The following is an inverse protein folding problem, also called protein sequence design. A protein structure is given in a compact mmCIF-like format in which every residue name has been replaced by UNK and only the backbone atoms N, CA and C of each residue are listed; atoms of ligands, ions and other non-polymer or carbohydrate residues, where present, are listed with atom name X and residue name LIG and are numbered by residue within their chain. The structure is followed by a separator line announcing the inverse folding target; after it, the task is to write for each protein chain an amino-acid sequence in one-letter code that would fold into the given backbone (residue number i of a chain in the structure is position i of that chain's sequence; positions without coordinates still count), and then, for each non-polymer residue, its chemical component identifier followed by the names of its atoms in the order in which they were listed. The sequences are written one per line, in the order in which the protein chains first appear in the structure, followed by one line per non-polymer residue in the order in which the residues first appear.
data_IF_191891088107
#
_entry.id   IF_191891088107
#
_cell.length_a   1.000
_cell.length_b   1.000
_cell.length_c   1.000
_cell.angle_alpha   90.00
_cell.angle_beta   90.00
_cell.angle_gamma   90.00
#
_symmetry.space_group_name_H-M   'P 1'
#
loop_
_entity.id
_entity.type
_entity.pdbx_description
1 polymer ?
#
# COMPACT_ATOMS: atom_id res chain seq x y z
N UNK A 1 0.24 13.61 28.60
CA UNK A 1 0.06 12.94 26.56
C UNK A 1 0.63 11.41 27.12
N UNK A 2 -0.04 10.22 26.68
CA UNK A 2 0.34 9.38 26.63
C UNK A 2 1.33 9.39 25.39
N UNK A 3 2.32 8.61 25.24
CA UNK A 3 2.41 7.99 23.55
C UNK A 3 1.94 7.28 23.08
N UNK A 4 1.27 7.39 21.68
CA UNK A 4 0.50 6.96 21.49
C UNK A 4 1.57 5.63 20.85
N UNK A 5 1.71 4.51 21.35
CA UNK A 5 2.77 3.47 20.64
C UNK A 5 2.38 3.27 19.04
N UNK A 6 3.59 3.78 17.99
CA UNK A 6 2.64 3.78 16.50
C UNK A 6 3.58 2.86 16.33
N UNK A 7 3.30 1.44 17.58
CA UNK A 7 3.75 0.35 16.51
C UNK A 7 3.17 -0.29 15.29
N UNK A 8 3.07 -0.54 14.35
CA UNK A 8 2.29 -1.18 12.75
C UNK A 8 0.83 -0.56 13.01
N UNK A 9 0.47 0.59 12.07
CA UNK A 9 -0.30 0.56 11.39
C UNK A 9 -0.92 -1.13 10.34
N UNK A 10 -1.64 -1.75 11.79
CA UNK A 10 -2.33 -2.66 11.10
C UNK A 10 -3.98 -2.26 10.04
N UNK A 11 -3.62 -2.29 9.03
CA UNK A 11 -4.76 -1.83 8.27
C UNK A 11 -5.19 -3.32 7.84
N UNK A 12 -6.78 -3.34 7.92
CA UNK A 12 -7.58 -4.65 6.83
C UNK A 12 -6.63 -4.75 5.54
N UNK A 13 -6.30 -3.82 4.83
CA UNK A 13 -5.60 -4.61 3.64
C UNK A 13 -4.19 -4.96 3.96
N UNK A 14 -3.63 -4.65 4.77
CA UNK A 14 -2.10 -5.65 5.59
C UNK A 14 -2.08 -6.77 6.08
N UNK A 15 -3.14 -6.83 6.74
CA UNK A 15 -3.45 -8.05 7.15
C UNK A 15 -4.29 -9.22 6.19
N UNK A 16 -5.26 -8.49 5.49
CA UNK A 16 -5.52 -9.50 4.34
C UNK A 16 -4.57 -10.12 3.59
N UNK A 17 -3.64 -9.21 3.35
CA UNK A 17 -2.93 -9.51 1.87
C UNK A 17 -1.38 -10.07 2.61
N UNK A 18 -1.14 -9.80 4.15
CA UNK A 18 0.46 -10.49 5.05
C UNK A 18 0.44 -10.95 5.81
N UNK A 19 -0.58 -10.92 6.85
CA UNK A 19 -0.61 -11.36 8.19
C UNK A 19 -2.00 -12.47 8.31
N UNK A 20 -2.84 -12.34 7.76
CA UNK A 20 -3.81 -13.69 8.11
C UNK A 20 -3.29 -15.13 7.58
N UNK A 21 -4.48 -15.96 8.26
CA UNK A 21 -3.69 -17.42 8.11
C UNK A 21 -4.26 -17.89 6.30
N UNK A 22 -4.80 -17.07 5.48
CA UNK A 22 -4.94 -16.96 4.03
C UNK A 22 -3.78 -15.84 3.53
N UNK A 23 -3.16 -14.99 4.26
CA UNK A 23 -2.62 -13.95 3.27
C UNK A 23 -1.54 -14.28 2.17
N UNK A 24 -0.90 -15.77 2.33
CA UNK A 24 -0.49 -16.28 0.85
C UNK A 24 -1.28 -16.29 0.03
N UNK A 25 -1.85 -16.93 0.33
CA UNK A 25 -3.23 -17.02 -0.99
C UNK A 25 -3.99 -15.98 -1.53
N UNK A 26 -4.26 -15.23 -0.97
CA UNK A 26 -4.79 -13.92 -1.11
C UNK A 26 -3.61 -12.91 -1.67
N UNK A 27 -2.07 -12.83 -1.47
CA UNK A 27 -1.45 -12.61 -2.17
C UNK A 27 -0.82 -12.74 -3.51
N UNK A 28 -1.19 -14.17 -3.61
CA UNK A 28 -0.61 -14.53 -4.73
C UNK A 28 -1.92 -14.64 -5.67
N UNK A 29 -3.17 -14.69 -5.45
CA UNK A 29 -4.39 -14.36 -6.22
C UNK A 29 -4.28 -12.79 -6.66
N UNK A 30 -3.80 -12.09 -5.99
CA UNK A 30 -2.93 -10.23 -6.28
C UNK A 30 -2.39 -10.34 -6.98
N UNK A 31 -1.13 -11.00 -7.01
CA UNK A 31 0.50 -11.48 -7.59
C UNK A 31 -0.09 -11.65 -8.92
N UNK A 32 -1.15 -12.61 -9.17
CA UNK A 32 -1.68 -13.25 -10.86
C UNK A 32 -2.45 -12.76 -11.00
N UNK A 33 -3.20 -11.44 -10.34
CA UNK A 33 -3.99 -10.48 -11.14
C UNK A 33 -3.14 -9.33 -11.74
N UNK A 34 -2.07 -9.06 -11.41
CA UNK A 34 -1.02 -8.06 -11.73
C UNK A 34 -0.33 -8.33 -12.69
N UNK A 35 0.42 -9.47 -13.02
CA UNK A 35 0.94 -10.34 -13.74
C UNK A 35 0.30 -11.44 -14.69
N UNK A 36 -1.19 -11.23 -14.55
CA UNK A 36 -1.81 -12.00 -15.58
C UNK A 36 -1.05 -13.65 -15.88
N UNK A 37 -0.75 -14.19 -14.86
CA UNK A 37 0.07 -15.63 -14.41
C UNK A 37 -1.24 -16.40 -13.34
N UNK A 38 -0.82 -17.75 -13.46
CA UNK A 38 -1.33 -18.70 -13.14
C UNK A 38 -0.62 -19.68 -11.56
N UNK A 39 0.18 -18.83 -10.94
CA UNK A 39 0.72 -19.41 -10.00
C UNK A 39 0.01 -19.96 -8.68
N UNK A 40 0.52 -21.09 -8.38
CA UNK A 40 -0.08 -22.31 -7.59
C UNK A 40 0.59 -21.56 -5.96
N UNK A 41 -0.72 -21.25 -5.55
CA UNK A 41 -0.40 -21.02 -3.77
C UNK A 41 0.39 -22.29 -2.90
N UNK A 42 0.63 -23.49 -3.36
CA UNK A 42 0.85 -24.80 -3.18
C UNK A 42 2.27 -24.75 -3.27
N UNK A 43 2.98 -24.42 -4.09
CA UNK A 43 4.12 -24.83 -4.54
C UNK A 43 4.59 -23.13 -4.80
N UNK A 44 4.15 -22.06 -5.04
CA UNK A 44 4.98 -20.98 -5.22
C UNK A 44 5.73 -20.66 -4.03
N UNK A 45 6.87 -19.90 -3.51
CA UNK A 45 7.53 -19.54 -2.20
C UNK A 45 7.01 -17.80 -2.18
N UNK A 46 6.53 -18.16 -1.34
CA UNK A 46 6.55 -16.20 -1.08
C UNK A 46 6.95 -16.16 0.70
N UNK A 47 8.18 -15.26 0.61
CA UNK A 47 8.38 -14.78 2.11
C UNK A 47 8.36 -12.99 2.33
N UNK A 48 7.56 -13.00 3.24
CA UNK A 48 7.57 -11.27 3.85
C UNK A 48 9.23 -10.76 3.67
N UNK A 49 9.54 -9.52 2.93
CA UNK A 49 10.83 -9.04 2.99
C UNK A 49 10.81 -7.42 4.00
N UNK A 50 9.89 -7.93 5.19
CA UNK A 50 10.16 -6.78 5.88
C UNK A 50 10.80 -5.58 6.46
N UNK A 51 10.69 -4.56 6.52
CA UNK A 51 11.77 -3.35 6.95
C UNK A 51 11.35 -3.52 8.67
N UNK A 52 12.37 -4.09 9.09
CA UNK A 52 12.31 -3.55 10.99
C UNK A 52 12.74 -2.27 11.36
N UNK A 53 12.13 -1.75 12.37
CA UNK A 53 12.83 -0.45 12.98
C UNK A 53 14.33 -0.18 12.36
N UNK A 54 14.99 0.60 11.35
CA UNK A 54 15.29 1.23 11.14
C UNK A 54 15.99 3.05 12.67
N UNK A 55 16.37 3.15 13.23
CA UNK A 55 16.66 3.96 14.74
C UNK A 55 15.95 5.16 14.69
N UNK A 56 15.83 5.65 13.33
CA UNK A 56 15.39 6.73 13.25
C UNK A 56 14.76 7.41 12.33
N UNK A 57 13.97 6.72 11.34
CA UNK A 57 12.55 6.73 10.93
C UNK A 57 11.60 5.37 10.62
N UNK A 58 10.52 5.89 11.03
CA UNK A 58 9.16 4.74 10.86
C UNK A 58 8.77 4.72 9.21
N UNK A 59 10.00 4.11 8.52
CA UNK A 59 9.62 3.76 7.34
C UNK A 59 9.10 2.41 7.27
N UNK A 60 7.67 1.95 7.08
CA UNK A 60 7.15 0.86 7.26
C UNK A 60 6.41 1.09 5.61
N UNK A 61 7.15 0.30 4.82
CA UNK A 61 6.13 -0.20 3.62
C UNK A 61 4.78 -0.99 4.11
N UNK A 62 4.07 -0.90 3.20
CA UNK A 62 2.53 -1.86 3.60
C UNK A 62 2.84 -3.35 3.56
N UNK A 63 2.96 -3.60 2.28
CA UNK A 63 3.37 -4.68 2.10
C UNK A 63 4.62 -5.08 1.55
N UNK A 64 5.50 -5.85 1.67
CA UNK A 64 6.63 -6.85 0.98
C UNK A 64 7.21 -7.66 0.84
N UNK A 65 6.63 -8.71 -0.83
CA UNK A 65 7.07 -10.10 -0.69
C UNK A 65 8.14 -10.23 -1.21
N UNK A 66 8.66 -11.00 -1.29
CA UNK A 66 9.81 -11.77 -2.27
C UNK A 66 8.66 -13.24 -2.66
N UNK A 67 8.69 -13.08 -4.09
CA UNK A 67 8.30 -14.16 -5.03
C UNK A 67 9.36 -15.18 -5.15
N UNK A 68 9.53 -16.40 -5.22
CA UNK A 68 10.56 -17.38 -5.83
C UNK A 68 12.05 -16.62 -5.93
N UNK A 69 12.27 -15.96 -4.99
CA UNK A 69 14.02 -15.65 -4.76
C UNK A 69 14.09 -14.67 -5.89
N UNK A 70 13.00 -14.50 -6.97
CA UNK A 70 13.27 -13.66 -7.95
C UNK A 70 12.63 -11.83 -8.19
N UNK A 71 11.82 -12.09 -7.19
CA UNK A 71 10.59 -10.61 -7.40
C UNK A 71 10.17 -10.12 -6.41
N UNK A 72 10.72 -8.79 -5.82
CA UNK A 72 10.29 -8.21 -4.40
C UNK A 72 9.32 -7.08 -5.17
N UNK A 73 8.20 -7.84 -4.53
CA UNK A 73 6.84 -7.13 -4.92
C UNK A 73 6.35 -5.84 -3.94
N UNK A 74 6.61 -4.81 -3.68
CA UNK A 74 6.16 -3.79 -2.62
C UNK A 74 5.29 -2.89 -2.88
N UNK A 75 4.12 -3.10 -1.95
CA UNK A 75 2.36 -2.13 -1.93
C UNK A 75 2.42 -1.55 -0.73
N UNK A 76 1.87 -0.36 -1.37
CA UNK A 76 1.78 0.82 -0.54
C UNK A 76 0.27 0.88 -0.81
N UNK A 77 -0.74 0.92 0.32
CA UNK A 77 -2.07 1.59 0.41
C UNK A 77 -2.41 2.70 0.77
N UNK A 78 -3.33 3.54 -0.27
CA UNK A 78 -3.08 5.17 0.54
C UNK A 78 -4.39 5.35 0.34
N UNK A 79 -5.53 6.06 1.08
CA UNK A 79 -6.49 7.11 0.91
C UNK A 79 -6.17 8.61 0.20
N UNK A 80 -4.80 8.67 0.14
CA UNK A 80 -4.25 10.34 -0.07
C UNK A 80 -3.17 9.87 -1.32
N UNK A 81 -3.04 10.01 -2.35
CA UNK A 81 -1.76 9.68 -3.13
C UNK A 81 -0.47 10.46 -2.82
N UNK A 82 0.02 10.38 -2.43
CA UNK A 82 1.90 11.13 -2.50
C UNK A 82 2.52 10.42 -3.47
N UNK A 83 2.55 12.11 -4.12
CA UNK A 83 3.75 12.20 -5.57
C UNK A 83 5.40 11.69 -4.91
N UNK A 84 5.68 11.58 -3.57
CA UNK A 84 6.86 11.05 -3.22
C UNK A 84 7.05 9.61 -3.18
N UNK A 85 6.12 9.02 -3.89
CA UNK A 85 6.10 7.73 -3.62
C UNK A 85 6.93 6.58 -4.29
N UNK A 86 7.61 7.36 -5.32
CA UNK A 86 9.07 6.75 -5.92
C UNK A 86 10.34 6.92 -4.93
N UNK A 87 10.31 8.28 -4.46
CA UNK A 87 11.65 8.32 -3.71
C UNK A 87 11.39 7.63 -2.32
N UNK A 88 9.92 7.60 -2.08
CA UNK A 88 10.56 6.60 -1.02
C UNK A 88 10.27 5.23 -0.78
N UNK A 89 9.72 4.63 -2.18
CA UNK A 89 10.08 3.20 -2.83
C UNK A 89 11.96 2.79 -3.15
N UNK A 90 12.57 4.79 -4.02
CA UNK A 90 13.79 4.06 -3.02
C UNK A 90 14.87 4.01 -2.41
N UNK A 91 14.10 4.53 -1.16
CA UNK A 91 14.74 4.20 0.11
C UNK A 91 14.01 2.75 0.16
N UNK A 92 13.58 2.47 0.44
CA UNK A 92 12.42 0.79 0.93
C UNK A 92 13.17 -0.29 0.04
N UNK A 93 13.46 -0.20 -1.36
CA UNK A 93 14.36 -0.88 -2.48
C UNK A 93 15.39 -1.42 -1.95
N UNK A 94 16.27 0.16 -1.54
CA UNK A 94 17.78 -0.16 -1.15
C UNK A 94 17.83 -0.65 0.31
N UNK A 95 17.16 -0.76 1.18
CA UNK A 95 17.23 -1.14 2.42
C UNK A 95 17.02 -2.85 2.39
N UNK A 96 16.41 -3.04 1.49
CA UNK A 96 15.64 -4.22 1.34
C UNK A 96 16.76 -5.33 0.68
N UNK A 97 17.98 -4.50 0.13
CA UNK A 97 18.98 -5.23 -0.83
C UNK A 97 20.07 -5.42 0.57
N UNK A 98 19.98 -4.16 0.77
CA UNK A 98 20.91 -4.33 2.35
C UNK A 98 21.05 -5.38 3.20
N UNK A 99 19.56 -5.69 3.36
CA UNK A 99 18.96 -6.63 4.33
C UNK A 99 19.22 -8.29 3.62
N UNK A 100 18.98 -8.50 2.69
CA UNK A 100 19.17 -9.54 1.93
C UNK A 100 20.55 -10.09 1.26
N UNK A 101 21.42 -9.02 1.54
CA UNK A 101 22.86 -9.16 0.89
C UNK A 101 23.40 -9.35 2.26
N UNK A 102 24.74 -9.60 1.55
CA UNK A 102 26.09 -9.25 2.91
C UNK A 102 26.57 -8.38 2.42
N UNK A 103 27.80 -7.57 3.56
CA UNK A 103 28.83 -6.69 2.90
C UNK A 103 29.59 -7.74 2.47
N UNK A 104 29.90 -8.38 2.46
CA UNK A 104 30.93 -9.29 1.40
C UNK A 104 30.54 -9.82 0.32
N UNK A 105 29.43 -10.08 0.25
CA UNK A 105 28.60 -9.81 -1.75
C UNK A 105 28.58 -8.38 -2.15
N UNK A 106 28.20 -7.10 -1.26
CA UNK A 106 28.48 -5.65 -1.71
C UNK A 106 29.63 -5.54 -2.02
N UNK A 107 30.96 -5.50 -1.01
CA UNK A 107 31.88 -5.18 -1.86
C UNK A 107 32.85 -6.10 -2.03
N UNK A 108 32.53 -7.90 -2.50
CA UNK A 108 33.18 -8.07 -3.29
C UNK A 108 33.26 -8.18 -4.99
N UNK A 109 34.15 -8.99 -5.47
CA UNK A 109 34.24 -8.73 -7.13
C UNK A 109 33.47 -9.43 -7.69
N UNK A 110 32.40 -10.44 -7.24
CA UNK A 110 31.64 -11.05 -7.38
C UNK A 110 30.52 -10.18 -8.25
N UNK A 111 29.95 -10.47 -8.96
CA UNK A 111 28.12 -9.90 -9.59
C UNK A 111 27.24 -10.63 -8.82
N UNK A 112 26.77 -9.73 -7.98
CA UNK A 112 25.63 -10.06 -6.71
C UNK A 112 24.72 -10.31 -7.80
N UNK A 113 23.59 -11.18 -7.63
CA UNK A 113 22.52 -11.50 -8.14
C UNK A 113 20.96 -10.76 -7.52
N UNK A 114 20.36 -9.67 -7.53
CA UNK A 114 19.26 -9.23 -6.85
C UNK A 114 18.15 -9.66 -7.58
N UNK A 115 16.95 -10.19 -6.59
CA UNK A 115 15.75 -9.69 -7.37
C UNK A 115 15.29 -8.91 -8.28
N UNK A 116 14.16 -8.36 -8.94
CA UNK A 116 13.61 -7.56 -9.55
C UNK A 116 12.58 -6.82 -8.66
N UNK A 117 12.53 -5.73 -8.44
CA UNK A 117 12.07 -4.77 -7.64
C UNK A 117 10.76 -4.04 -8.72
N UNK A 118 9.33 -4.37 -7.93
CA UNK A 118 8.14 -3.74 -8.39
C UNK A 118 7.78 -3.17 -7.55
N UNK A 119 6.70 -2.16 -8.14
CA UNK A 119 5.89 -0.76 -7.10
C UNK A 119 4.73 -0.30 -7.36
N UNK A 120 3.88 -0.74 -6.29
CA UNK A 120 2.26 -0.23 -6.30
C UNK A 120 1.88 0.34 -5.64
N UNK A 121 1.08 1.20 -6.28
CA UNK A 121 0.15 1.89 -4.98
C UNK A 121 -1.28 1.94 -5.00
N UNK A 122 -1.81 1.04 -3.94
CA UNK A 122 -3.27 0.79 -4.42
C UNK A 122 -4.06 2.38 -3.48
N UNK A 123 -4.76 3.05 -4.12
CA UNK A 123 -5.16 4.02 -3.99
C UNK A 123 -7.09 3.58 -3.90
N UNK A 124 -7.47 4.19 -2.71
CA UNK A 124 -8.84 3.55 -2.17
C UNK A 124 -9.18 4.80 -1.49
N UNK A 125 -8.66 6.55 -2.04
CA UNK A 125 -9.42 7.02 -0.73
C UNK A 125 -10.93 7.65 -1.74
N UNK A 126 -11.11 9.06 -1.38
CA UNK A 126 -12.60 9.69 -2.20
C UNK A 126 -12.68 10.80 -2.96
N UNK A 127 -11.25 11.17 -2.93
CA UNK A 127 -10.73 11.96 -3.87
C UNK A 127 -11.07 10.97 -5.43
N UNK A 128 -11.61 11.92 -6.34
CA UNK A 128 -11.47 11.62 -8.12
C UNK A 128 -10.23 11.33 -8.68
N UNK A 129 -9.86 10.36 -8.72
CA UNK A 129 -8.43 9.92 -9.23
C UNK A 129 -8.53 9.05 -10.59
N UNK A 130 -7.72 8.81 -11.17
CA UNK A 130 -7.53 8.01 -12.23
C UNK A 130 -7.88 6.49 -11.96
N UNK A 131 -8.31 5.57 -12.71
CA UNK A 131 -8.68 4.15 -12.69
C UNK A 131 -7.09 3.18 -12.74
N UNK A 132 -6.19 4.01 -13.26
CA UNK A 132 -4.28 3.67 -13.41
C UNK A 132 -4.13 4.97 -13.86
N UNK A 133 -2.37 5.18 -13.05
CA UNK A 133 -1.69 5.69 -13.50
C UNK A 133 -0.53 5.64 -12.87
N UNK A 134 1.00 6.17 -12.98
CA UNK A 134 2.29 6.30 -12.67
C UNK A 134 3.09 7.37 -12.33
N UNK A 135 3.82 7.65 -10.69
CA UNK A 135 4.51 8.29 -10.80
C UNK A 135 5.87 7.92 -10.79
N UNK A 136 6.96 8.77 -11.48
CA UNK A 136 8.34 8.49 -11.96
C UNK A 136 9.49 9.36 -11.00
N UNK A 137 10.47 8.57 -10.71
CA UNK A 137 11.40 9.53 -9.64
C UNK A 137 12.10 10.41 -10.20
N UNK A 138 11.80 10.55 -11.68
CA UNK A 138 12.57 11.91 -12.59
C UNK A 138 11.66 13.08 -12.80
N UNK A 139 10.16 12.80 -12.35
CA UNK A 139 9.59 14.05 -12.14
C UNK A 139 10.28 14.66 -10.19
N UNK A 140 10.23 14.15 -10.03
CA UNK A 140 11.26 14.73 -8.54
C UNK A 140 12.86 15.64 -8.82
N UNK A 141 13.52 15.11 -10.08
CA UNK A 141 15.03 16.07 -10.38
C UNK A 141 14.67 17.18 -10.80
N UNK A 142 15.68 18.29 -9.88
CA UNK A 142 15.77 19.71 -10.37
C UNK A 142 16.74 19.30 -11.75
N UNK A 143 16.16 19.79 -12.90
CA UNK A 143 16.39 19.77 -14.23
C UNK A 143 17.38 21.03 -14.37
N UNK A 144 18.85 21.13 -14.60
CA UNK A 144 19.46 22.81 -14.94
C UNK A 144 18.46 23.06 -16.11
N UNK A 145 18.65 24.34 -16.50
CA UNK A 145 18.65 24.92 -17.76
C UNK A 145 18.96 24.53 -18.88
N UNK A 146 20.47 24.38 -18.93
CA UNK A 146 20.79 23.81 -20.13
C UNK A 146 20.59 22.80 -20.35
N UNK A 147 19.55 21.87 -19.85
CA UNK A 147 19.24 20.18 -19.93
C UNK A 147 17.51 20.25 -20.65
N UNK A 148 17.00 21.08 -20.57
CA UNK A 148 15.60 21.61 -21.00
C UNK A 148 15.19 20.51 -21.51
N UNK A 149 15.58 19.60 -22.59
CA UNK A 149 15.85 18.63 -23.70
C UNK A 149 15.70 17.02 -23.02
N UNK A 150 16.30 17.31 -21.96
CA UNK A 150 16.32 15.61 -21.42
C UNK A 150 15.26 14.71 -21.39
N UNK A 151 15.09 13.75 -22.08
CA UNK A 151 13.97 13.11 -21.92
C UNK A 151 13.90 11.66 -20.50
N UNK A 152 12.85 11.53 -20.19
CA UNK A 152 13.18 10.21 -19.44
C UNK A 152 14.01 9.24 -19.46
N UNK A 153 14.61 9.03 -20.36
CA UNK A 153 15.33 7.81 -20.99
C UNK A 153 16.96 7.98 -20.89
N UNK A 154 17.06 9.50 -20.54
CA UNK A 154 18.09 10.31 -20.43
C UNK A 154 18.76 10.07 -18.59
N UNK A 155 17.51 9.82 -17.67
CA UNK A 155 18.07 9.53 -16.68
C UNK A 155 18.70 8.38 -16.36
N UNK A 156 19.82 8.22 -15.09
CA UNK A 156 20.53 7.13 -14.81
C UNK A 156 19.94 6.22 -13.94
N UNK A 157 19.15 7.13 -13.30
CA UNK A 157 18.14 6.53 -12.01
C UNK A 157 16.78 6.95 -12.15
N UNK A 158 15.94 5.72 -12.48
CA UNK A 158 14.45 5.70 -12.26
C UNK A 158 13.86 4.93 -11.49
N UNK A 159 12.61 5.09 -11.28
CA UNK A 159 11.65 4.16 -10.39
C UNK A 159 10.21 4.92 -10.77
N UNK A 160 9.98 3.73 -11.20
CA UNK A 160 8.36 4.04 -11.79
C UNK A 160 7.28 3.22 -10.87
N UNK A 161 6.63 3.78 -9.87
CA UNK A 161 5.43 3.30 -9.51
C UNK A 161 3.86 3.35 -9.94
N UNK A 162 3.55 2.62 -10.10
CA UNK A 162 2.18 2.26 -10.46
C UNK A 162 1.16 2.44 -9.73
N UNK A 163 0.09 3.12 -10.14
CA UNK A 163 -1.34 3.40 -8.74
C UNK A 163 -1.89 2.64 -9.58
N UNK A 164 -2.87 2.16 -9.28
CA UNK A 164 -4.29 1.45 -8.96
C UNK A 164 -5.41 1.89 -8.31
N UNK A 165 -6.22 2.73 -8.96
CA UNK A 165 -7.20 2.69 -8.06
C UNK A 165 -8.22 1.81 -7.70
N UNK A 166 -8.45 1.13 -6.69
CA UNK A 166 -9.27 -0.09 -6.15
C UNK A 166 -10.24 -0.04 -5.70
N UNK A 167 -11.10 1.85 -6.26
CA UNK A 167 -12.09 2.20 -5.52
C UNK A 167 -13.51 1.11 -6.64
N UNK A 168 -14.49 0.63 -6.50
CA UNK A 168 -15.50 0.15 -6.87
C UNK A 168 -16.02 0.42 -8.08
N UNK A 169 -15.98 1.70 -7.66
CA UNK A 169 -16.73 3.20 -8.80
C UNK A 169 -15.72 3.24 -10.06
N UNK A 170 -14.67 2.52 -9.85
CA UNK A 170 -13.27 2.47 -11.07
C UNK A 170 -13.39 1.40 -12.05
N UNK A 171 -14.33 0.56 -11.07
CA UNK A 171 -14.24 -0.79 -11.83
C UNK A 171 -13.18 -1.09 -12.97
N UNK A 172 -11.90 -1.07 -12.04
CA UNK A 172 -10.52 -1.74 -12.66
C UNK A 172 -10.74 -2.83 -12.99
N UNK A 173 -10.18 -3.68 -13.83
CA UNK A 173 -9.98 -4.80 -14.09
C UNK A 173 -9.28 -5.82 -13.19
N UNK A 174 -8.46 -5.72 -12.24
CA UNK A 174 -7.68 -5.84 -11.22
C UNK A 174 -8.86 -7.03 -10.42
N UNK A 175 -9.92 -5.74 -9.96
CA UNK A 175 -10.81 -6.10 -9.10
C UNK A 175 -11.61 -7.59 -9.52
N UNK A 176 -11.77 -7.67 -10.71
CA UNK A 176 -12.08 -9.12 -11.52
C UNK A 176 -11.32 -10.04 -11.59
N UNK A 177 -10.06 -9.82 -11.45
CA UNK A 177 -9.32 -10.63 -11.31
C UNK A 177 -8.61 -11.17 -9.89
N UNK A 178 -8.81 -10.55 -9.12
CA UNK A 178 -8.11 -10.87 -7.70
C UNK A 178 -9.45 -10.85 -6.58
N UNK A 179 -10.08 -11.85 -6.19
CA UNK A 179 -11.50 -12.10 -5.69
C UNK A 179 -11.61 -11.65 -4.47
N UNK A 180 -9.81 -11.78 -3.40
CA UNK A 180 -9.95 -10.94 -2.31
C UNK A 180 -9.78 -9.44 -2.24
N UNK A 181 -9.06 -8.95 -3.45
CA UNK A 181 -9.09 -7.28 -3.63
C UNK A 181 -10.25 -6.67 -3.70
N UNK A 182 -11.83 -7.78 -4.84
CA UNK A 182 -12.48 -7.27 -4.96
C UNK A 182 -13.42 -6.86 -3.58
N UNK A 183 -13.31 -8.01 -2.86
CA UNK A 183 -14.27 -8.37 -1.62
C UNK A 183 -13.52 -7.09 -0.87
N UNK A 184 -12.43 -6.91 -0.65
CA UNK A 184 -11.86 -5.72 0.62
C UNK A 184 -12.22 -4.50 0.11
N UNK A 185 -12.04 -4.23 -1.48
CA UNK A 185 -12.91 -2.69 -2.00
C UNK A 185 -14.06 -2.87 -1.67
N UNK A 186 -14.78 -3.60 -2.03
CA UNK A 186 -16.55 -3.65 -1.49
C UNK A 186 -16.71 -3.20 0.18
N UNK A 187 -16.13 -4.06 0.95
CA UNK A 187 -16.01 -3.90 2.51
C UNK A 187 -15.71 -2.31 2.63
N UNK A 188 -14.62 -1.75 2.12
CA UNK A 188 -14.50 -0.51 2.56
C UNK A 188 -15.69 0.60 1.84
N UNK A 189 -15.91 0.32 0.60
CA UNK A 189 -17.22 0.83 0.25
C UNK A 189 -18.52 0.52 1.22
N UNK A 190 -18.90 -0.45 1.84
CA UNK A 190 -19.79 -0.35 3.02
C UNK A 190 -19.38 -0.01 3.89
N UNK A 191 -18.14 0.97 4.22
CA UNK A 191 -17.83 1.03 5.58
C UNK A 191 -18.20 2.69 5.16
N UNK A 192 -17.60 3.04 4.06
CA UNK A 192 -17.94 4.76 3.58
C UNK A 192 -19.26 4.74 3.87
N UNK A 193 -20.11 4.09 3.05
CA UNK A 193 -21.28 4.32 3.44
C UNK A 193 -22.50 4.19 4.48
N UNK A 194 -21.80 3.47 5.10
CA UNK A 194 -22.17 3.50 6.91
C UNK A 194 -21.83 4.45 6.94
N UNK A 195 -20.61 5.16 7.18
CA UNK A 195 -20.06 7.03 7.82
C UNK A 195 -21.18 8.08 7.32
N UNK A 196 -21.13 7.67 5.95
CA UNK A 196 -22.29 9.16 5.21
C UNK A 196 -23.38 8.41 5.95
N UNK A 197 -24.01 7.64 6.23
CA UNK A 197 -25.58 7.33 6.61
C UNK A 197 -25.44 7.89 8.05
N UNK A 198 -24.46 8.33 8.78
CA UNK A 198 -24.32 8.30 10.09
C UNK A 198 -24.83 7.58 11.15
N UNK A 199 -24.53 6.81 10.89
CA UNK A 199 -24.95 5.04 11.41
C UNK A 199 -24.10 5.48 13.15
N UNK A 200 -25.23 5.13 13.88
CA UNK A 200 -24.47 5.30 15.43
C UNK A 200 -22.57 4.97 15.40
N UNK A 201 -23.06 3.27 15.11
CA UNK A 201 -21.92 2.43 15.17
C UNK A 201 -21.40 2.00 13.50
N UNK A 202 -20.49 2.71 12.95
CA UNK A 202 -20.88 2.32 11.66
C UNK A 202 -19.98 1.23 11.11
N UNK A 203 -18.68 1.31 11.65
CA UNK A 203 -17.91 -0.14 11.63
C UNK A 203 -18.36 -1.64 12.59
N UNK A 204 -19.37 -1.74 13.20
CA UNK A 204 -19.73 -2.40 13.56
C UNK A 204 -21.00 -3.18 12.34
N UNK A 205 -21.67 -1.92 11.91
CA UNK A 205 -22.51 -2.09 10.99
C UNK A 205 -22.21 -2.53 9.80
N UNK A 206 -20.92 -2.13 9.40
CA UNK A 206 -20.36 -2.26 7.84
C UNK A 206 -19.83 -4.11 8.08
N UNK A 207 -19.20 -3.96 9.24
CA UNK A 207 -18.57 -5.52 9.38
C UNK A 207 -20.32 -6.69 9.01
N UNK A 208 -21.24 -6.49 10.02
CA UNK A 208 -22.25 -7.14 9.85
C UNK A 208 -22.95 -7.32 8.72
N UNK A 209 -23.11 -6.16 8.19
CA UNK A 209 -23.51 -5.84 6.78
C UNK A 209 -22.94 -6.80 5.78
N UNK A 210 -21.73 -6.71 5.76
CA UNK A 210 -20.59 -6.87 4.79
C UNK A 210 -20.43 -8.93 5.27
N UNK A 211 -20.63 -9.20 6.38
CA UNK A 211 -20.70 -10.65 6.74
C UNK A 211 -22.04 -11.15 6.12
N UNK A 212 -23.55 -10.71 6.22
CA UNK A 212 -24.53 -11.17 5.80
C UNK A 212 -24.38 -11.07 4.30
N UNK A 213 -23.53 -10.22 3.44
CA UNK A 213 -24.02 -10.37 2.16
C UNK A 213 -22.83 -11.23 1.56
N UNK A 214 -21.94 -11.98 2.42
CA UNK A 214 -21.09 -12.28 1.82
C UNK A 214 -19.60 -12.16 1.43
N UNK A 215 -19.58 -10.77 1.68
CA UNK A 215 -18.43 -10.29 1.44
C UNK A 215 -17.27 -10.68 2.89
N UNK A 216 -16.17 -10.67 2.03
CA UNK A 216 -15.02 -11.13 3.24
C UNK A 216 -15.54 -12.19 4.50
N UNK A 217 -16.89 -12.68 4.23
CA UNK A 217 -17.21 -13.17 5.59
C UNK A 217 -16.60 -13.95 6.51
N UNK A 218 -15.92 -15.05 5.86
CA UNK A 218 -15.17 -15.97 6.85
C UNK A 218 -13.81 -15.21 7.57
N UNK A 219 -13.01 -13.84 6.93
CA UNK A 219 -12.53 -13.39 7.31
C UNK A 219 -12.99 -12.27 8.35
N UNK A 220 -13.97 -11.73 8.24
CA UNK A 220 -14.80 -10.72 9.38
C UNK A 220 -15.49 -11.53 10.40
N UNK A 221 -15.69 -12.94 10.55
CA UNK A 221 -16.59 -13.51 10.98
C UNK A 221 -15.12 -14.08 12.59
N UNK A 222 -14.31 -13.91 11.74
CA UNK A 222 -13.08 -14.45 12.65
C UNK A 222 -12.36 -13.43 13.33
N UNK A 223 -12.29 -12.31 13.04
CA UNK A 223 -11.78 -11.09 12.98
C UNK A 223 -12.21 -9.31 13.60
N UNK A 224 -13.52 -9.95 13.07
CA UNK A 224 -14.50 -8.90 13.96
C UNK A 224 -14.09 -7.56 14.69
N UNK A 225 -13.71 -7.62 15.34
CA UNK A 225 -13.03 -6.94 16.55
C UNK A 225 -11.55 -6.69 16.45
N UNK A 226 -11.00 -7.36 16.00
CA UNK A 226 -9.44 -6.54 15.20
C UNK A 226 -9.40 -5.64 14.07
N UNK A 227 -10.75 -6.32 13.40
CA UNK A 227 -11.07 -5.39 12.35
C UNK A 227 -12.15 -3.83 12.67
N UNK A 228 -12.29 -4.01 13.38
CA UNK A 228 -13.51 -2.79 13.71
C UNK A 228 -12.01 -1.48 14.89
N UNK A 229 -11.12 -2.62 15.14
CA UNK A 229 -9.91 -1.32 15.92
C UNK A 229 -8.83 -1.03 14.85
N UNK A 230 -9.01 -1.86 13.81
CA UNK A 230 -7.89 -1.52 12.55
C UNK A 230 -8.86 -0.24 11.74
N UNK A 231 -10.08 0.09 11.62
CA UNK A 231 -10.99 0.79 11.18
C UNK A 231 -10.79 1.74 11.90
N UNK A 232 -11.24 1.79 13.01
CA UNK A 232 -11.02 3.05 14.14
C UNK A 232 -9.60 3.87 14.08
N UNK A 233 -8.77 2.91 14.10
CA UNK A 233 -7.06 3.46 13.87
C UNK A 233 -7.15 4.52 13.19
N UNK A 234 -7.70 3.94 11.83
CA UNK A 234 -7.18 4.34 10.07
C UNK A 234 -8.38 5.91 10.42
N UNK A 235 -9.17 6.04 10.34
CA UNK A 235 -10.54 6.51 10.15
C UNK A 235 -9.91 8.12 11.41
N UNK A 236 -9.68 7.86 12.35
CA UNK A 236 -9.69 8.94 13.47
C UNK A 236 -8.04 9.36 12.92
N UNK A 237 -6.98 8.58 12.31
CA UNK A 237 -6.14 9.51 12.19
C UNK A 237 -5.91 10.23 10.29
N UNK A 238 -7.19 9.90 10.02
CA UNK A 238 -7.46 10.88 8.68
C UNK A 238 -7.94 11.78 9.13
N UNK A 239 -8.64 12.13 10.38
CA UNK A 239 -9.31 12.58 10.96
C UNK A 239 -8.79 13.73 11.32
N UNK A 240 -7.64 13.33 12.10
CA UNK A 240 -6.57 14.33 12.91
C UNK A 240 -5.95 15.05 11.61
N UNK A 241 -5.16 14.25 11.04
CA UNK A 241 -4.44 14.90 9.27
C UNK A 241 -5.25 16.06 8.47
N UNK A 242 -6.60 15.71 8.50
CA UNK A 242 -7.64 16.58 7.95
C UNK A 242 -8.13 17.77 8.91
N UNK A 243 -7.64 17.98 10.13
CA UNK A 243 -7.98 18.64 11.35
C UNK A 243 -6.75 20.01 10.75
N UNK A 244 -5.60 19.06 11.28
CA UNK A 244 -4.22 19.60 11.24
C UNK A 244 -4.20 20.16 9.66
N UNK A 245 -4.40 19.76 8.51
CA UNK A 245 -4.08 20.68 7.77
C UNK A 245 -5.04 21.58 7.37
N UNK A 246 -6.28 22.13 8.24
CA UNK A 246 -7.22 23.05 7.92
C UNK A 246 -6.59 23.93 8.69
N UNK A 247 -6.15 23.20 9.92
CA UNK A 247 -5.88 24.94 10.89
C UNK A 247 -4.14 25.22 10.29
N UNK A 248 -3.77 24.44 9.80
CA UNK A 248 -2.22 24.61 9.21
C UNK A 248 -2.71 26.23 7.95
N UNK A 249 -3.75 25.48 7.06
CA UNK A 249 -3.70 26.17 6.42
C UNK A 249 -5.06 27.62 6.90
N UNK A 250 -5.81 27.97 7.52
CA UNK A 250 -6.22 28.78 8.70
C UNK A 250 -5.39 30.08 9.02
N UNK A 251 -4.23 28.85 10.04
CA UNK A 251 -3.36 30.02 10.33
C UNK A 251 -1.92 30.78 9.22
N UNK A 252 -2.29 30.35 7.82
CA UNK A 252 -1.38 30.78 7.04
C UNK A 252 -2.13 31.68 6.36
N UNK A 253 -3.51 31.64 6.67
CA UNK A 253 -4.22 32.87 6.19
C UNK A 253 -4.65 33.75 6.51
N UNK A 254 -4.51 33.71 8.11
CA UNK A 254 -4.33 34.87 8.88
C UNK A 254 -2.62 35.61 9.42
N UNK A 255 -1.82 35.15 8.42
CA UNK A 255 -0.54 35.33 8.58
C UNK A 255 -0.13 36.08 7.34
N UNK A 256 -0.64 36.16 6.38
CA UNK A 256 -0.47 36.74 4.95
C UNK A 256 -1.75 37.63 4.91
#
# INVERSE_FOLDING_TARGET
MKKINRKHKDSVFVDLFANDIYAKENFISLYNALHKTNLDPKTTEVKPVMLENVLYMSYYNDISMLVDGKIIVLIEHQSTVNQNMPFRFLEYISRIYEKITTEEDRFGKKLVKLPIPEFYVFYNGVENYPSESELKLSDAFLIPEEKHNLKNNDFKLEITAKIININVEKDNPILHQCEPLKQYSDFIKEVRDCMKENIENPFTTAINRSIKNGVLSEYLKRKSTEVHNMLFGEYDYETDIRVQRREAFEDGVEEG
#
